data_IF_751731502986
#
_entry.id   IF_751731502986
#
_cell.length_a   1.000
_cell.length_b   1.000
_cell.length_c   1.000
_cell.angle_alpha   90.00
_cell.angle_beta   90.00
_cell.angle_gamma   90.00
#
_symmetry.space_group_name_H-M   'P 1'
#
loop_
_entity.id
_entity.type
_entity.pdbx_description
1 polymer ?
#
# COMPACT_ATOMS: atom_id res chain seq x y z
N UNK A 1 6.21 21.71 -10.80
CA UNK A 1 7.10 21.51 -9.06
C UNK A 1 6.50 20.40 -8.36
N UNK A 2 7.47 19.41 -8.10
CA UNK A 2 7.44 18.41 -7.24
C UNK A 2 7.07 18.44 -5.92
N UNK A 3 5.82 18.14 -5.45
CA UNK A 3 5.10 18.70 -4.30
C UNK A 3 6.06 17.47 -2.79
N UNK A 4 6.68 18.45 -2.04
CA UNK A 4 6.93 17.57 -1.17
C UNK A 4 6.25 16.83 -0.26
N UNK A 5 6.86 15.67 0.17
CA UNK A 5 6.21 14.56 0.65
C UNK A 5 5.89 15.01 2.41
N UNK A 6 5.08 14.80 2.81
CA UNK A 6 5.02 14.89 4.49
C UNK A 6 5.19 13.62 4.69
N UNK A 7 5.49 13.99 6.64
CA UNK A 7 6.31 13.31 7.11
C UNK A 7 5.58 11.97 7.64
N UNK A 8 4.22 11.75 7.34
CA UNK A 8 3.83 11.13 7.32
C UNK A 8 3.27 10.14 6.03
N UNK A 9 3.31 10.95 5.17
CA UNK A 9 3.20 9.98 3.66
C UNK A 9 4.52 9.86 2.90
N UNK A 10 5.91 9.98 3.96
CA UNK A 10 7.43 9.62 3.92
C UNK A 10 7.16 7.90 5.02
N UNK A 11 6.77 8.36 6.09
CA UNK A 11 6.47 7.40 6.92
C UNK A 11 5.98 6.01 6.12
N UNK A 12 4.91 6.27 5.78
CA UNK A 12 4.19 5.19 4.87
C UNK A 12 4.63 4.45 3.68
N UNK A 13 5.61 5.79 2.86
CA UNK A 13 6.47 5.00 1.88
C UNK A 13 7.40 4.09 2.04
N UNK A 14 7.97 4.13 3.19
CA UNK A 14 8.73 3.67 4.14
C UNK A 14 8.03 2.00 4.45
N UNK A 15 6.62 2.29 5.08
CA UNK A 15 6.12 0.72 5.39
C UNK A 15 6.11 0.14 4.32
N UNK A 16 5.63 0.93 2.77
CA UNK A 16 4.98 0.89 1.82
C UNK A 16 6.15 0.06 0.57
N UNK A 17 7.97 0.19 0.87
CA UNK A 17 8.84 0.03 0.27
C UNK A 17 10.12 -0.60 0.68
N UNK A 18 9.58 -1.32 2.14
CA UNK A 18 10.85 -2.00 3.54
C UNK A 18 10.06 -2.83 3.86
N UNK A 19 10.62 -4.15 3.46
CA UNK A 19 10.34 -5.86 3.75
C UNK A 19 9.36 -6.20 2.63
N UNK A 20 8.97 -5.71 1.55
CA UNK A 20 8.30 -6.48 0.92
C UNK A 20 8.62 -6.04 -0.56
N UNK A 21 9.67 -7.48 -1.22
CA UNK A 21 10.40 -7.09 -2.70
C UNK A 21 9.01 -7.14 -3.58
N UNK A 22 7.94 -7.77 -3.95
CA UNK A 22 6.63 -8.51 -4.51
C UNK A 22 6.38 -6.71 -4.66
N UNK A 23 5.65 -6.30 -3.32
CA UNK A 23 5.10 -5.25 -3.45
C UNK A 23 5.94 -3.67 -3.96
N UNK A 24 7.26 -3.88 -4.01
CA UNK A 24 8.25 -3.10 -4.21
C UNK A 24 8.20 -3.38 -6.05
N UNK A 25 8.30 -4.37 -6.33
CA UNK A 25 7.91 -4.78 -7.97
C UNK A 25 6.96 -4.43 -8.34
N UNK A 26 6.01 -4.48 -8.06
CA UNK A 26 4.54 -4.26 -8.28
C UNK A 26 4.40 -2.46 -8.39
N UNK A 27 4.83 -1.35 -7.33
CA UNK A 27 4.91 -0.25 -7.38
C UNK A 27 5.55 0.32 -8.68
N UNK A 28 7.23 -0.63 -8.66
CA UNK A 28 7.78 -0.08 -9.95
C UNK A 28 6.95 -0.25 -11.07
N UNK A 29 6.32 -1.86 -11.20
CA UNK A 29 5.58 -2.42 -12.58
C UNK A 29 4.74 -1.19 -13.02
N UNK A 30 4.32 -0.34 -12.41
CA UNK A 30 2.59 0.45 -11.86
C UNK A 30 3.47 1.53 -12.64
N UNK A 31 4.36 2.31 -11.79
CA UNK A 31 5.06 3.40 -12.40
C UNK A 31 5.22 3.43 -13.76
N UNK A 32 5.62 2.27 -14.30
CA UNK A 32 5.87 2.04 -15.74
C UNK A 32 5.14 2.08 -16.86
N UNK A 33 3.87 1.27 -16.19
CA UNK A 33 2.52 1.12 -16.66
C UNK A 33 1.42 2.86 -17.19
N UNK A 34 2.23 3.91 -16.45
CA UNK A 34 1.46 5.34 -17.17
C UNK A 34 0.74 6.06 -15.72
N UNK A 35 -0.52 6.93 -16.53
CA UNK A 35 -0.78 7.99 -15.83
C UNK A 35 -1.72 7.30 -14.42
N UNK A 36 -2.03 6.08 -14.61
CA UNK A 36 -3.30 5.41 -13.15
C UNK A 36 -1.83 4.21 -12.25
N UNK A 37 -0.94 4.70 -12.45
CA UNK A 37 0.29 4.24 -11.40
C UNK A 37 -0.43 4.49 -9.69
N UNK A 38 -0.58 5.74 -9.37
CA UNK A 38 -0.83 6.39 -8.34
C UNK A 38 -1.87 5.62 -7.40
N UNK A 39 -3.42 5.74 -8.17
CA UNK A 39 -4.68 5.37 -8.53
C UNK A 39 -4.39 3.93 -7.80
N UNK A 40 -3.77 3.15 -9.09
CA UNK A 40 -3.84 1.86 -8.58
C UNK A 40 -3.07 0.97 -7.13
N UNK A 41 -1.69 2.19 -6.90
CA UNK A 41 -1.21 2.00 -5.55
C UNK A 41 -1.80 2.39 -4.59
N UNK A 42 -2.81 3.40 -4.53
CA UNK A 42 -3.69 4.00 -3.49
C UNK A 42 -4.71 3.32 -3.30
N UNK A 43 -5.03 2.36 -4.59
CA UNK A 43 -6.57 1.10 -4.02
C UNK A 43 -6.06 -0.19 -3.86
N UNK A 44 -4.72 -0.30 -3.13
CA UNK A 44 -4.00 -1.48 -2.43
C UNK A 44 -4.62 -1.70 -0.90
N UNK A 45 -5.45 -3.04 -1.16
CA UNK A 45 -5.26 -3.17 0.67
C UNK A 45 -4.77 -3.27 1.42
N UNK A 46 -5.00 -2.39 2.62
CA UNK A 46 -4.10 -2.69 3.86
C UNK A 46 -4.32 -3.41 5.03
N UNK A 47 -3.45 -4.42 5.21
CA UNK A 47 -3.45 -5.84 6.09
C UNK A 47 -3.40 -5.06 7.60
N UNK A 48 -5.10 -5.65 8.07
CA UNK A 48 -4.87 -4.83 9.76
C UNK A 48 -4.02 -5.82 10.85
N UNK A 49 -3.16 -6.70 10.25
CA UNK A 49 -2.45 -7.09 11.72
C UNK A 49 -0.94 -6.63 11.52
N UNK A 50 -0.20 -6.46 10.07
CA UNK A 50 1.40 -5.53 10.01
C UNK A 50 1.19 -4.30 9.76
N UNK A 51 -0.12 -3.52 9.31
CA UNK A 51 -0.01 -2.12 8.48
C UNK A 51 0.59 -2.30 7.40
N UNK A 52 0.68 -3.68 6.47
CA UNK A 52 1.62 -3.17 5.55
C UNK A 52 0.75 -3.22 4.24
N UNK A 53 0.56 -3.04 3.42
CA UNK A 53 0.24 -3.16 1.90
C UNK A 53 -0.08 -4.80 1.13
N UNK A 54 -1.30 -5.02 1.00
CA UNK A 54 -1.68 -6.29 0.43
C UNK A 54 -1.88 -6.70 -0.73
N UNK A 55 -1.89 -7.69 -1.60
CA UNK A 55 -2.75 -7.47 -2.79
C UNK A 55 -4.47 -7.69 -3.06
N UNK A 56 -5.24 -7.55 -3.93
CA UNK A 56 -6.42 -7.62 -3.61
C UNK A 56 -6.79 -9.73 -4.18
N UNK A 57 -7.16 -10.32 -3.57
CA UNK A 57 -7.81 -12.04 -3.38
C UNK A 57 -8.95 -12.17 -4.13
N UNK A 58 -9.51 -12.93 -4.21
CA UNK A 58 -10.62 -13.20 -4.54
C UNK A 58 -11.47 -13.19 -2.78
N UNK A 59 -11.00 -13.89 -2.19
CA UNK A 59 -11.33 -13.89 -0.68
C UNK A 59 -11.07 -12.40 0.03
N UNK A 60 -10.62 -11.43 -0.75
CA UNK A 60 -10.67 -9.49 -0.06
C UNK A 60 -9.32 -9.53 -0.67
N UNK A 61 -8.19 -9.75 0.71
CA UNK A 61 -6.96 -9.48 0.61
C UNK A 61 -5.89 -10.59 0.94
N UNK A 62 -4.86 -10.33 0.16
CA UNK A 62 -3.17 -11.80 0.44
C UNK A 62 -2.22 -10.41 1.09
N UNK A 63 -1.99 -10.95 2.58
CA UNK A 63 -0.44 -9.21 2.25
C UNK A 63 0.69 -10.77 2.67
N UNK A 64 1.70 -10.53 1.84
CA UNK A 64 2.96 -11.22 1.76
C UNK A 64 3.29 -10.81 2.54
N UNK A 65 3.31 -9.94 3.32
CA UNK A 65 4.51 -9.93 4.70
C UNK A 65 4.36 -10.79 5.70
N UNK A 66 2.81 -10.71 6.43
CA UNK A 66 2.71 -11.74 7.69
C UNK A 66 1.16 -13.02 7.20
N UNK A 67 1.47 -13.18 5.41
CA UNK A 67 0.44 -14.47 5.57
C UNK A 67 -1.35 -13.68 5.67
N UNK A 68 -1.78 -12.72 6.10
CA UNK A 68 -2.76 -12.86 6.42
C UNK A 68 -3.80 -12.59 5.12
N UNK A 69 -5.06 -13.50 5.02
CA UNK A 69 -5.97 -13.68 4.39
C UNK A 69 -7.54 -13.19 4.57
N UNK A 70 -8.15 -12.16 3.88
CA UNK A 70 -9.35 -12.09 4.70
C UNK A 70 -9.90 -10.70 3.98
N UNK A 71 -10.74 -9.70 5.10
CA UNK A 71 -11.10 -8.90 4.83
C UNK A 71 -10.26 -7.84 4.95
N UNK A 72 -9.85 -6.75 3.54
CA UNK A 72 -9.05 -5.77 4.22
C UNK A 72 -9.96 -4.64 5.42
N UNK A 73 -8.49 -4.16 5.91
CA UNK A 73 -9.19 -3.10 7.04
C UNK A 73 -9.63 -2.05 6.20
N UNK A 74 -8.65 -1.27 5.01
CA UNK A 74 -9.11 -0.23 4.54
C UNK A 74 -8.09 -0.11 3.47
N UNK A 75 -8.13 0.51 2.44
CA UNK A 75 -7.02 0.90 1.32
C UNK A 75 -6.32 1.65 1.80
N UNK A 76 -4.81 1.55 1.11
CA UNK A 76 -3.79 2.92 0.98
C UNK A 76 -4.15 4.12 0.96
N UNK A 77 -5.09 4.78 -0.14
CA UNK A 77 -5.65 5.63 -0.06
C UNK A 77 -6.05 6.33 0.99
N UNK A 78 -6.90 5.26 1.66
CA UNK A 78 -7.29 5.54 3.00
C UNK A 78 -6.43 5.79 4.35
N UNK A 79 -5.79 4.72 4.45
CA UNK A 79 -4.54 4.71 5.34
C UNK A 79 -3.70 6.10 4.98
N UNK A 80 -3.37 6.76 4.29
CA UNK A 80 -2.77 7.78 4.21
C UNK A 80 -3.48 8.98 4.03
N UNK A 81 -5.17 8.91 3.82
CA UNK A 81 -5.81 10.15 4.71
C UNK A 81 -6.13 10.30 6.01
N UNK A 82 -6.53 9.22 6.77
CA UNK A 82 -7.04 9.00 8.13
C UNK A 82 -6.04 8.62 8.92
N UNK A 83 -4.96 8.49 8.15
CA UNK A 83 -3.62 8.13 9.41
C UNK A 83 -4.13 7.61 10.29
N UNK A 84 -4.55 6.23 9.97
CA UNK A 84 -5.07 5.07 11.14
C UNK A 84 -3.25 4.77 11.78
N UNK A 85 -3.76 5.19 13.16
CA UNK A 85 -2.89 5.38 14.69
C UNK A 85 -3.35 4.64 15.48
N UNK A 86 -2.89 3.70 15.64
CA UNK A 86 -2.33 3.09 17.09
C UNK A 86 -0.93 3.13 16.96
#
# INVERSE_FOLDING_TARGET
>A
MAREMTASEQKAWMHFLEGDPMFRNFVASQTRAGDEAHQRIASQPMCPKCERPGFHDVHGMACNNCGYRGVPAMTTRQYLKEGWWK
#
